data_IF_336110873980
#
_entry.id   IF_336110873980
#
_cell.length_a   1.000
_cell.length_b   1.000
_cell.length_c   1.000
_cell.angle_alpha   90.00
_cell.angle_beta   90.00
_cell.angle_gamma   90.00
#
_symmetry.space_group_name_H-M   'P 1'
#
loop_
_entity.id
_entity.type
_entity.pdbx_description
1 polymer ?
#
# COMPACT_ATOMS: atom_id res chain seq x y z
N UNK A 1 -2.16 2.76 -1.53
CA UNK A 1 -1.14 1.43 -1.95
C UNK A 1 -2.00 0.53 -2.79
N UNK A 2 -1.11 -0.19 -3.81
CA UNK A 2 -1.48 -1.11 -4.74
C UNK A 2 0.10 -2.36 -4.63
N UNK A 3 -0.86 -3.73 -4.45
CA UNK A 3 0.31 -5.17 -4.70
C UNK A 3 0.05 -5.40 -6.06
N UNK A 4 0.89 -6.25 -6.48
CA UNK A 4 0.73 -7.11 -7.79
C UNK A 4 1.76 -8.19 -7.82
N UNK A 5 1.09 -9.32 -8.41
CA UNK A 5 1.70 -10.71 -8.04
C UNK A 5 2.62 -10.86 -9.36
N UNK A 6 3.66 -11.60 -9.14
CA UNK A 6 4.49 -11.93 -10.66
C UNK A 6 3.92 -12.73 -11.33
N UNK A 7 3.33 -13.58 -11.38
CA UNK A 7 2.63 -15.21 -11.67
C UNK A 7 1.31 -15.03 -12.40
N UNK A 8 0.60 -14.38 -11.87
CA UNK A 8 -0.82 -13.77 -13.10
C UNK A 8 -0.54 -12.19 -12.14
N UNK A 9 -1.34 -11.20 -13.40
CA UNK A 9 -1.16 -9.93 -12.59
C UNK A 9 -2.79 -9.70 -12.11
N UNK A 10 -2.85 -9.98 -10.35
CA UNK A 10 -4.02 -10.20 -9.84
C UNK A 10 -4.13 -8.77 -9.28
N UNK A 11 -4.96 -7.92 -9.51
CA UNK A 11 -5.11 -6.44 -8.66
C UNK A 11 -5.81 -7.00 -7.26
N UNK A 12 -4.83 -6.70 -5.96
CA UNK A 12 -5.56 -6.41 -4.93
C UNK A 12 -5.68 -5.47 -4.00
N UNK A 13 -6.52 -4.17 -4.37
CA UNK A 13 -6.35 -3.56 -3.09
C UNK A 13 -7.45 -3.31 -1.80
N UNK A 14 -6.56 -2.96 -1.14
CA UNK A 14 -6.96 -2.47 0.48
C UNK A 14 -7.16 -1.47 0.64
N UNK A 15 -8.75 -0.50 1.13
CA UNK A 15 -8.87 0.43 2.03
C UNK A 15 -8.91 -0.26 3.42
N UNK A 16 -8.20 0.58 4.40
CA UNK A 16 -8.74 0.56 5.65
C UNK A 16 -8.43 2.22 5.86
N UNK A 17 -9.54 2.91 6.51
CA UNK A 17 -9.95 3.58 7.27
C UNK A 17 -8.80 3.95 8.55
N UNK A 18 -8.11 4.41 8.52
CA UNK A 18 -7.11 5.23 9.85
C UNK A 18 -7.42 6.01 10.42
N UNK A 19 -8.02 6.50 11.71
CA UNK A 19 -8.47 7.49 12.41
C UNK A 19 -7.39 7.89 13.10
N UNK A 20 -6.81 9.02 13.64
CA UNK A 20 -6.15 9.58 14.04
C UNK A 20 -4.39 9.71 13.54
N UNK A 21 -4.50 9.84 12.14
CA UNK A 21 -2.93 9.67 11.39
C UNK A 21 -2.96 11.48 11.37
N UNK A 22 -1.87 11.85 12.12
CA UNK A 22 -1.12 13.13 12.29
C UNK A 22 -0.80 13.67 10.88
N UNK A 23 -0.08 13.09 9.86
CA UNK A 23 0.48 13.70 8.69
C UNK A 23 0.33 12.69 7.64
N UNK A 24 0.53 13.22 6.56
CA UNK A 24 0.17 12.05 5.38
C UNK A 24 1.35 11.40 4.76
N UNK A 25 2.61 11.24 5.90
CA UNK A 25 3.53 10.75 5.36
C UNK A 25 3.09 9.71 6.29
N UNK A 26 2.55 9.55 7.34
CA UNK A 26 2.20 8.72 8.75
C UNK A 26 1.41 7.93 8.04
N UNK A 27 0.51 8.37 7.29
CA UNK A 27 -1.31 7.44 6.65
C UNK A 27 -0.47 7.02 5.56
N UNK A 28 0.87 7.33 4.52
CA UNK A 28 0.72 6.52 3.23
C UNK A 28 2.03 5.49 3.95
N UNK A 29 2.95 5.35 4.96
CA UNK A 29 3.24 4.36 5.75
C UNK A 29 2.50 3.33 6.85
N UNK A 30 1.08 4.19 7.32
CA UNK A 30 0.16 2.91 8.01
C UNK A 30 -0.14 1.81 6.81
N UNK A 31 -1.00 2.85 5.31
CA UNK A 31 -1.02 2.19 4.55
C UNK A 31 -0.30 0.97 3.51
N UNK A 32 0.78 1.07 4.16
CA UNK A 32 2.13 0.11 3.71
C UNK A 32 1.94 -1.02 4.16
N UNK A 33 1.95 -0.71 5.54
CA UNK A 33 1.80 -1.82 6.87
C UNK A 33 0.75 -2.59 6.47
N UNK A 34 -0.43 -2.13 6.18
CA UNK A 34 -1.29 -2.79 5.99
C UNK A 34 -1.85 -3.52 4.45
N UNK A 35 -0.87 -3.09 3.26
CA UNK A 35 -1.07 -3.44 2.49
C UNK A 35 -0.07 -4.45 2.32
N UNK A 36 1.45 -4.82 3.51
CA UNK A 36 1.88 -6.24 3.70
C UNK A 36 1.25 -6.77 4.39
N UNK A 37 0.78 -6.75 5.52
CA UNK A 37 -0.05 -7.36 5.95
C UNK A 37 -1.88 -8.47 5.69
N UNK A 38 -2.06 -7.50 4.51
CA UNK A 38 -3.24 -8.21 3.86
C UNK A 38 -2.46 -8.93 2.72
N UNK A 39 -1.35 -8.93 1.89
CA UNK A 39 -0.70 -9.78 1.10
C UNK A 39 -0.45 -10.91 1.84
N UNK A 40 0.06 -10.81 2.97
CA UNK A 40 0.45 -12.04 4.25
C UNK A 40 -0.84 -12.84 4.29
N UNK A 41 -1.75 -12.34 4.41
CA UNK A 41 -2.77 -13.25 4.81
C UNK A 41 -3.35 -13.52 3.11
N UNK A 42 -3.61 -12.94 2.29
CA UNK A 42 -3.76 -13.90 1.00
C UNK A 42 -2.64 -14.53 0.53
N UNK A 43 -1.83 -15.28 1.21
CA UNK A 43 -0.39 -15.93 1.40
C UNK A 43 0.72 -15.36 0.02
N UNK A 44 0.65 -14.32 -0.57
CA UNK A 44 1.16 -14.22 -1.49
C UNK A 44 2.68 -14.03 -0.71
N UNK A 45 3.70 -14.46 -2.23
CA UNK A 45 4.98 -14.61 -1.81
C UNK A 45 6.14 -13.81 -2.01
N UNK A 46 5.45 -13.34 -3.65
CA UNK A 46 6.27 -12.56 -4.41
C UNK A 46 5.08 -10.89 -4.67
N UNK A 47 5.77 -9.98 -4.26
CA UNK A 47 5.07 -8.86 -4.44
C UNK A 47 5.96 -7.55 -5.10
N UNK A 48 5.30 -6.91 -5.65
CA UNK A 48 5.31 -5.60 -6.32
C UNK A 48 4.50 -4.10 -5.47
N UNK A 49 5.19 -3.64 -4.64
CA UNK A 49 4.17 -2.62 -3.80
C UNK A 49 4.60 -1.42 -4.13
N UNK A 50 3.53 -0.40 -4.63
CA UNK A 50 3.53 0.65 -5.51
C UNK A 50 2.58 1.68 -4.22
N UNK A 51 3.30 2.43 -4.47
CA UNK A 51 2.74 4.15 -3.65
C UNK A 51 3.19 5.56 -4.28
N UNK A 52 2.48 6.01 -3.87
CA UNK A 52 2.60 7.82 -4.55
C UNK A 52 3.39 8.72 -3.37
N UNK A 53 4.25 7.92 -2.27
CA UNK A 53 4.67 8.39 -1.19
C UNK A 53 5.87 8.43 -1.62
N UNK A 54 6.97 9.39 -2.49
CA UNK A 54 8.32 9.14 -2.56
C UNK A 54 9.20 8.96 -1.55
N UNK A 55 9.09 9.56 -0.70
CA UNK A 55 9.56 9.35 0.75
C UNK A 55 9.38 7.87 1.07
N UNK A 56 8.09 7.82 1.48
CA UNK A 56 7.37 5.85 1.83
C UNK A 56 8.68 5.48 1.33
N UNK A 57 8.80 5.23 -0.42
CA UNK A 57 9.07 4.60 -0.75
C UNK A 57 10.67 4.19 -0.48
N UNK A 58 11.41 5.60 -0.53
CA UNK A 58 12.59 5.46 -0.48
C UNK A 58 13.25 4.94 0.59
N UNK A 59 12.34 5.29 2.36
CA UNK A 59 12.70 4.80 2.98
C UNK A 59 12.40 3.35 3.28
N UNK A 60 11.20 3.44 2.70
CA UNK A 60 11.24 1.43 2.53
C UNK A 60 12.31 0.76 1.90
N UNK A 61 12.90 1.12 1.00
CA UNK A 61 14.20 0.51 -0.15
C UNK A 61 15.49 0.70 0.79
N UNK A 62 15.36 1.56 1.19
CA UNK A 62 16.79 1.92 2.26
C UNK A 62 16.92 1.21 3.27
N UNK A 63 17.68 0.14 3.63
CA UNK A 63 17.94 -0.83 4.65
C UNK A 63 19.00 -0.49 5.61
N UNK A 64 19.36 0.79 5.12
CA UNK A 64 20.27 1.24 6.38
C UNK A 64 19.31 1.52 7.55
N UNK A 65 20.32 1.30 8.47
CA UNK A 65 19.48 1.47 10.13
C UNK A 65 19.46 3.06 10.30
N UNK A 66 18.37 3.73 9.66
CA UNK A 66 17.59 5.05 10.39
C UNK A 66 17.27 4.54 11.60
N UNK A 67 17.16 5.38 12.75
CA UNK A 67 17.67 5.55 14.36
C UNK A 67 16.02 4.54 14.73
N UNK A 68 15.79 3.34 15.31
CA UNK A 68 14.73 2.65 15.43
C UNK A 68 13.87 3.15 16.65
N UNK A 69 13.06 4.65 16.02
CA UNK A 69 12.25 5.10 16.53
C UNK A 69 11.24 3.80 16.55
N UNK A 70 11.16 3.13 18.14
CA UNK A 70 10.01 2.12 18.58
C UNK A 70 8.62 2.50 17.97
N UNK A 71 7.90 2.73 16.99
CA UNK A 71 6.88 4.07 16.92
C UNK A 71 6.88 4.30 14.94
N UNK A 72 7.78 4.13 14.39
CA UNK A 72 7.40 4.31 13.08
C UNK A 72 7.54 3.31 11.68
N UNK A 73 6.51 3.59 11.46
CA UNK A 73 5.98 2.56 10.40
C UNK A 73 6.70 2.08 9.68
N UNK A 74 7.71 2.84 8.72
CA UNK A 74 8.97 2.22 8.20
C UNK A 74 9.40 0.77 8.78
N UNK A 75 9.75 1.31 9.83
CA UNK A 75 10.57 0.38 10.47
C UNK A 75 9.28 -1.45 10.77
N UNK A 76 8.44 -1.38 10.95
CA UNK A 76 7.12 -2.49 10.60
C UNK A 76 7.25 -2.89 9.33
N UNK A 77 6.90 -1.94 8.23
CA UNK A 77 7.47 -2.00 6.78
C UNK A 77 8.84 -2.81 6.39
N UNK A 78 9.73 -2.80 6.84
CA UNK A 78 11.20 -3.06 6.62
C UNK A 78 10.80 -4.73 7.48
N UNK A 79 9.98 -5.27 8.73
CA UNK A 79 9.81 -6.44 8.98
C UNK A 79 8.80 -7.52 8.56
N UNK A 80 8.06 -6.70 8.40
CA UNK A 80 7.10 -7.58 7.26
C UNK A 80 7.93 -7.83 5.81
N UNK A 81 8.04 -7.21 5.02
CA UNK A 81 9.29 -7.29 4.09
C UNK A 81 9.96 -8.12 3.94
N UNK A 82 10.48 -8.64 4.95
CA UNK A 82 11.38 -9.82 5.14
C UNK A 82 10.73 -10.94 4.65
N UNK A 83 9.42 -11.27 5.71
CA UNK A 83 8.34 -12.37 5.47
C UNK A 83 8.19 -12.48 3.58
N UNK A 84 8.75 -12.00 2.99
CA UNK A 84 8.24 -12.35 1.41
C UNK A 84 9.53 -12.83 0.76
N UNK A 85 9.38 -14.14 -0.67
CA UNK A 85 10.02 -14.85 -0.95
C UNK A 85 11.05 -13.33 -1.67
N UNK A 86 10.19 -12.32 -2.28
CA UNK A 86 10.63 -11.37 -3.28
C UNK A 86 9.64 -10.28 -2.52
N UNK A 87 10.32 -8.89 -2.64
CA UNK A 87 9.21 -7.83 -2.64
C UNK A 87 10.15 -6.59 -2.91
N UNK A 88 9.71 -5.72 -3.90
CA UNK A 88 9.81 -4.42 -4.44
C UNK A 88 8.97 -3.54 -4.00
N UNK A 89 9.92 -2.57 -3.79
CA UNK A 89 8.91 -1.19 -3.61
C UNK A 89 8.79 -0.06 -4.86
N UNK A 90 8.09 0.05 -5.25
CA UNK A 90 7.99 1.22 -6.33
C UNK A 90 6.97 2.46 -6.25
N UNK A 91 7.91 3.53 -6.29
CA UNK A 91 7.07 5.06 -6.65
C UNK A 91 6.23 5.03 -8.17
N UNK A 92 5.51 5.39 -7.57
CA UNK A 92 4.55 5.99 -8.91
C UNK A 92 3.75 6.87 -8.59
N UNK A 93 3.91 8.22 -9.80
CA UNK A 93 3.00 9.17 -10.04
C UNK A 93 1.48 9.11 -9.43
N UNK A 94 1.46 10.02 -8.71
CA UNK A 94 -0.35 10.12 -8.11
C UNK A 94 -1.13 10.56 -9.53
N UNK A 95 -0.90 10.62 -10.79
CA UNK A 95 -1.53 11.00 -11.77
C UNK A 95 -1.55 9.30 -12.92
N UNK A 96 -0.17 8.78 -12.33
CA UNK A 96 -0.24 7.25 -13.08
C UNK A 96 -0.74 6.72 -11.70
N UNK A 97 -1.34 7.25 -10.61
CA UNK A 97 -1.94 5.99 -9.53
C UNK A 97 -3.34 6.66 -9.37
N UNK A 98 -4.13 7.49 -10.40
CA UNK A 98 -5.31 7.93 -10.53
C UNK A 98 -6.47 6.48 -10.03
N UNK A 99 -6.30 5.70 -10.24
CA UNK A 99 -7.32 4.42 -9.85
C UNK A 99 -7.23 4.14 -8.14
N UNK A 100 -5.69 4.30 -7.92
CA UNK A 100 -5.91 3.83 -6.86
C UNK A 100 -6.50 5.39 -5.71
N UNK A 101 -5.87 5.93 -6.16
CA UNK A 101 -6.56 7.45 -5.54
C UNK A 101 -7.64 7.64 -5.36
N UNK A 102 -8.56 7.25 -6.31
CA UNK A 102 -10.40 7.20 -6.56
C UNK A 102 -10.55 5.96 -5.52
N UNK A 103 -10.33 4.78 -5.20
CA UNK A 103 -10.27 4.34 -4.57
C UNK A 103 -9.68 4.58 -3.42
N UNK A 104 -9.07 5.07 -2.77
CA UNK A 104 -8.93 5.48 -1.49
C UNK A 104 -9.90 6.82 -1.44
N UNK A 105 -10.12 7.45 -2.08
CA UNK A 105 -11.27 8.73 -1.77
C UNK A 105 -12.82 8.10 -1.93
N UNK A 106 -12.95 6.69 -2.53
CA UNK A 106 -14.25 6.16 -2.06
C UNK A 106 -14.17 5.46 -0.73
N UNK A 107 -13.11 4.75 -0.60
CA UNK A 107 -13.43 4.30 0.73
C UNK A 107 -12.88 5.13 2.15
N UNK A 108 -12.78 6.58 1.96
CA UNK A 108 -12.90 7.51 2.92
C UNK A 108 -14.29 7.13 3.52
N UNK A 109 -15.73 7.80 3.06
CA UNK A 109 -16.79 8.22 3.72
C UNK A 109 -16.76 6.43 4.57
N UNK A 110 -16.38 5.39 4.22
CA UNK A 110 -16.94 4.04 4.85
C UNK A 110 -16.62 4.10 6.07
N UNK A 111 -17.20 3.11 7.01
CA UNK A 111 -17.51 3.01 8.30
C UNK A 111 -16.56 1.07 8.41
N UNK A 112 -16.43 0.50 7.17
CA UNK A 112 -15.75 -0.69 7.93
C UNK A 112 -15.04 -1.15 6.51
N UNK A 113 -13.80 -1.77 7.23
CA UNK A 113 -13.12 -2.36 5.88
C UNK A 113 -13.72 -2.79 4.92
N UNK A 114 -13.32 -2.09 3.65
CA UNK A 114 -13.75 -2.55 2.46
C UNK A 114 -12.72 -3.21 1.10
N UNK A 115 -12.80 -4.44 1.06
CA UNK A 115 -12.00 -5.02 0.08
C UNK A 115 -12.27 -5.02 -1.73
N UNK A 116 -11.62 -5.04 -2.41
CA UNK A 116 -11.87 -5.10 -3.97
C UNK A 116 -10.98 -5.60 -4.59
N UNK A 117 -11.20 -7.53 -5.06
CA UNK A 117 -10.70 -8.14 -5.47
C UNK A 117 -11.04 -8.37 -6.54
N UNK A 118 -10.48 -7.90 -8.04
CA UNK A 118 -10.60 -8.50 -9.17
C UNK A 118 -11.59 -7.15 -9.76
N UNK A 119 -12.48 -6.19 -9.11
CA UNK A 119 -13.15 -5.25 -9.06
C UNK A 119 -12.38 -4.61 -8.69
N UNK A 120 -12.62 -2.98 -8.85
CA UNK A 120 -13.18 -1.38 -8.21
C UNK A 120 -14.05 -0.44 -7.96
N UNK A 121 -14.11 0.49 -7.07
CA UNK A 121 -15.83 1.24 -7.34
C UNK A 121 -16.00 1.80 -8.73
N UNK A 122 -16.99 2.26 -9.08
CA UNK A 122 -17.47 2.56 -10.17
C UNK A 122 -16.46 3.96 -11.01
N UNK A 123 -16.30 5.19 -9.80
CA UNK A 123 -15.31 6.07 -9.36
C UNK A 123 -14.25 5.56 -10.01
N UNK A 124 -13.15 4.92 -9.54
CA UNK A 124 -12.37 4.36 -9.97
C UNK A 124 -12.04 4.00 -11.23
N UNK A 125 -13.09 2.94 -12.28
CA UNK A 125 -13.61 2.78 -13.01
C UNK A 125 -13.39 4.06 -14.39
N UNK A 126 -13.51 4.79 -14.43
CA UNK A 126 -14.07 6.06 -15.30
C UNK A 126 -12.42 6.52 -15.56
N UNK A 127 -11.92 6.46 -14.36
CA UNK A 127 -10.06 6.75 -14.65
C UNK A 127 -9.17 5.84 -15.54
N UNK A 128 -9.62 4.92 -15.68
CA UNK A 128 -8.70 3.64 -16.65
C UNK A 128 -9.17 3.98 -18.23
N UNK A 129 -9.43 4.92 -18.49
CA UNK A 129 -9.40 5.46 -19.81
C UNK A 129 -8.03 6.22 -20.31
#
# INVERSE_FOLDING_TARGET
MRTKTRTRPQFKSLVRRNTYVATAFSAEALACVQALEFAMKMGFQHIEMEGDSRNTIVKAQKWALDRPEIGNHIEEIKRLATKFHFIYFQYVDIEANGVAHTIAKAGFPLTENHFWVEEVPKSAMEVVN
#
